data_IF_696451173711
#
_entry.id   IF_696451173711
#
_cell.length_a   1.000
_cell.length_b   1.000
_cell.length_c   1.000
_cell.angle_alpha   90.00
_cell.angle_beta   90.00
_cell.angle_gamma   90.00
#
_symmetry.space_group_name_H-M   'P 1'
#
loop_
_entity.id
_entity.type
_entity.pdbx_description
1 polymer ?
#
# COMPACT_ATOMS: atom_id res chain seq x y z
N UNK A 1 -1.10 19.04 2.39
CA UNK A 1 -0.99 18.03 3.05
C UNK A 1 -0.06 17.16 3.51
N UNK A 2 1.10 17.20 4.16
CA UNK A 2 2.05 16.32 3.80
C UNK A 2 1.38 14.98 3.83
N UNK A 3 1.82 13.54 3.01
CA UNK A 3 1.30 12.85 2.83
C UNK A 3 2.59 11.59 3.60
N UNK A 4 3.57 12.00 3.73
CA UNK A 4 4.57 11.43 4.54
C UNK A 4 4.56 11.78 6.24
N UNK A 5 4.18 10.33 6.69
CA UNK A 5 3.99 10.61 8.26
C UNK A 5 5.51 9.65 7.92
N UNK A 6 6.58 10.08 8.87
CA UNK A 6 7.99 9.25 9.55
C UNK A 6 7.75 9.30 10.61
N UNK A 7 7.49 7.72 11.28
CA UNK A 7 7.57 7.64 12.50
C UNK A 7 9.19 7.29 12.73
N UNK A 8 9.73 8.30 13.57
CA UNK A 8 11.60 8.01 13.66
C UNK A 8 11.19 7.35 15.62
N UNK A 9 11.36 6.00 15.45
CA UNK A 9 11.87 5.60 16.41
C UNK A 9 13.49 5.79 16.74
N UNK A 10 13.97 7.31 17.82
CA UNK A 10 14.58 7.20 18.10
C UNK A 10 15.48 6.29 19.18
N UNK A 11 15.87 4.97 19.04
CA UNK A 11 16.97 4.48 19.05
C UNK A 11 18.19 4.58 19.07
N UNK A 12 19.31 5.22 19.82
CA UNK A 12 20.98 5.81 19.71
C UNK A 12 21.53 4.96 18.69
N UNK A 13 21.17 3.21 18.82
CA UNK A 13 22.18 2.46 18.18
C UNK A 13 21.74 1.80 16.63
N UNK A 14 20.24 2.51 16.19
CA UNK A 14 19.68 2.06 15.10
C UNK A 14 18.57 3.14 14.48
N UNK A 15 19.83 4.12 13.82
CA UNK A 15 19.19 5.00 13.26
C UNK A 15 18.82 4.46 11.65
N UNK A 16 17.86 3.22 11.72
CA UNK A 16 16.55 2.97 10.96
C UNK A 16 15.71 3.83 10.79
N UNK A 17 15.55 5.05 9.92
CA UNK A 17 14.34 6.04 9.70
C UNK A 17 13.29 4.29 8.84
N UNK A 18 12.61 3.84 10.01
CA UNK A 18 11.20 3.67 9.37
C UNK A 18 10.31 4.76 8.62
N UNK A 19 10.73 5.01 7.63
CA UNK A 19 9.80 5.95 6.73
C UNK A 19 8.40 4.99 6.71
N UNK A 20 7.73 4.65 7.45
CA UNK A 20 6.18 4.02 7.42
C UNK A 20 5.43 5.42 6.38
N UNK A 21 5.21 5.07 5.01
CA UNK A 21 4.63 5.82 4.68
C UNK A 21 2.93 5.69 4.49
N UNK A 22 1.99 6.10 4.73
CA UNK A 22 0.54 5.99 4.70
C UNK A 22 -0.11 6.59 2.87
N UNK A 23 -0.81 5.98 2.37
CA UNK A 23 -1.37 6.48 1.27
C UNK A 23 -1.77 7.55 1.18
N UNK A 24 -2.90 7.70 2.26
CA UNK A 24 -3.31 9.45 2.93
C UNK A 24 -3.48 9.14 4.25
N UNK A 25 -3.87 10.81 4.60
CA UNK A 25 -4.45 11.03 5.55
C UNK A 25 -5.84 12.32 5.33
N UNK A 26 -6.68 12.34 5.59
CA UNK A 26 -7.55 13.73 5.81
C UNK A 26 -7.78 13.82 6.98
N UNK A 27 -8.29 15.05 7.68
CA UNK A 27 -8.78 15.54 9.01
C UNK A 27 -10.17 15.26 8.33
N UNK A 28 -11.34 15.23 8.64
CA UNK A 28 -12.48 15.27 9.04
C UNK A 28 -12.86 16.26 10.27
N UNK A 29 -13.84 17.31 9.66
CA UNK A 29 -14.59 18.28 10.53
C UNK A 29 -15.74 18.12 10.87
N UNK A 30 -16.67 17.71 11.58
CA UNK A 30 -18.10 17.61 11.68
C UNK A 30 -18.74 18.49 12.51
N UNK A 31 -19.23 19.66 11.94
CA UNK A 31 -20.12 20.40 13.03
C UNK A 31 -21.83 19.40 13.78
N UNK A 32 -20.91 19.46 15.23
CA UNK A 32 -22.21 19.10 16.32
C UNK A 32 -23.11 19.80 16.91
N UNK A 33 -24.30 19.68 17.51
CA UNK A 33 -25.05 20.50 18.41
C UNK A 33 -24.02 20.90 19.40
N UNK A 34 -22.93 20.19 19.84
CA UNK A 34 -21.91 20.15 21.01
C UNK A 34 -21.03 20.66 20.70
N UNK A 35 -20.90 21.07 19.30
CA UNK A 35 -19.60 21.58 18.97
C UNK A 35 -18.83 21.15 17.51
N UNK A 36 -17.60 21.39 17.46
CA UNK A 36 -17.00 20.68 16.01
C UNK A 36 -16.24 19.42 16.52
N UNK A 37 -16.07 17.96 16.05
CA UNK A 37 -15.57 17.16 16.35
C UNK A 37 -14.20 16.93 14.92
N UNK A 38 -13.45 16.48 15.70
CA UNK A 38 -11.97 16.91 14.40
C UNK A 38 -11.87 14.47 14.80
N UNK A 39 -11.44 14.55 13.11
CA UNK A 39 -11.61 13.09 13.20
C UNK A 39 -10.20 12.91 12.16
N UNK A 40 -9.16 12.11 12.19
CA UNK A 40 -8.53 11.91 11.25
C UNK A 40 -8.66 10.76 10.40
N UNK A 41 -9.18 10.15 9.54
CA UNK A 41 -8.98 9.65 8.47
C UNK A 41 -8.04 8.78 7.66
N UNK A 42 -7.24 7.95 7.95
CA UNK A 42 -6.02 7.35 7.30
C UNK A 42 -6.69 6.11 6.52
N UNK A 43 -6.02 6.05 5.35
CA UNK A 43 -6.38 4.84 4.15
C UNK A 43 -5.11 4.17 3.98
N UNK A 44 -5.18 2.94 3.57
CA UNK A 44 -3.88 1.97 3.15
C UNK A 44 -4.28 1.36 2.49
N UNK A 45 -3.74 1.66 1.15
CA UNK A 45 -4.43 0.38 -0.04
C UNK A 45 -3.41 -0.92 0.10
N UNK A 46 -3.56 -1.84 -0.25
CA UNK A 46 -2.88 -2.99 -0.19
C UNK A 46 -3.12 -3.95 -1.79
N UNK A 47 -2.54 -4.08 -2.34
CA UNK A 47 -2.87 -5.11 -3.62
C UNK A 47 -2.51 -6.76 -3.21
N UNK A 48 -0.99 -6.94 -2.05
CA UNK A 48 -0.86 -8.05 -1.22
C UNK A 48 -1.06 -8.22 0.16
N UNK A 49 -1.50 -9.30 0.50
CA UNK A 49 -1.90 -9.75 1.89
C UNK A 49 -0.50 -9.20 3.02
N UNK A 50 -0.10 -8.34 3.88
CA UNK A 50 0.98 -8.27 4.91
C UNK A 50 -0.34 -9.19 6.19
N UNK A 51 0.62 -9.76 6.24
CA UNK A 51 0.19 -10.99 7.55
C UNK A 51 0.39 -10.13 8.75
N UNK A 52 1.16 -8.73 8.82
CA UNK A 52 1.63 -8.05 10.05
C UNK A 52 0.94 -6.80 9.86
N UNK A 53 -0.28 -6.93 9.37
CA UNK A 53 -0.79 -5.28 9.29
C UNK A 53 -1.58 -5.09 10.15
N UNK A 54 -1.87 -5.52 11.12
CA UNK A 54 -2.49 -5.05 12.81
C UNK A 54 -1.34 -4.25 13.26
N UNK A 55 -0.16 -5.05 13.17
CA UNK A 55 1.08 -3.83 13.95
C UNK A 55 1.52 -3.04 13.42
N UNK A 56 1.26 -2.91 11.82
CA UNK A 56 1.45 -2.01 11.16
C UNK A 56 0.75 -0.81 11.31
N UNK A 57 -0.89 -1.11 10.94
CA UNK A 57 -1.53 0.34 11.46
C UNK A 57 -1.34 0.89 12.96
N UNK A 58 -1.28 0.07 13.40
CA UNK A 58 -0.99 -0.14 15.65
C UNK A 58 0.41 1.51 15.57
N UNK A 59 1.84 1.06 14.38
CA UNK A 59 2.62 1.98 14.37
C UNK A 59 2.06 2.87 13.71
N UNK A 60 1.55 3.70 12.58
CA UNK A 60 1.05 4.41 11.62
C UNK A 60 -0.05 5.36 12.70
N UNK A 61 -0.27 4.89 13.65
CA UNK A 61 -1.95 5.30 14.58
C UNK A 61 -1.01 6.14 15.99
N UNK A 62 -0.21 5.20 16.37
CA UNK A 62 0.84 5.48 17.04
C UNK A 62 1.77 6.78 16.84
N UNK A 63 2.34 6.62 15.48
CA UNK A 63 2.91 8.13 15.09
C UNK A 63 2.27 9.28 14.74
N UNK A 64 0.86 8.82 14.55
CA UNK A 64 -0.14 10.15 14.60
C UNK A 64 -0.38 10.51 15.75
N UNK A 65 -0.58 9.57 16.70
CA UNK A 65 -0.49 10.42 18.49
C UNK A 65 0.73 10.88 18.58
N UNK A 66 1.57 10.25 18.13
CA UNK A 66 3.35 11.19 18.76
C UNK A 66 3.25 12.52 18.42
N UNK A 67 2.68 12.63 16.68
CA UNK A 67 2.97 14.25 16.30
C UNK A 67 1.99 15.10 16.87
N UNK A 68 1.11 14.48 17.65
CA UNK A 68 -0.31 15.29 17.97
C UNK A 68 0.72 15.98 19.73
N UNK A 69 1.16 14.61 20.20
CA UNK A 69 1.90 14.65 21.45
C UNK A 69 3.50 15.90 21.47
N UNK A 70 3.76 15.82 20.67
CA UNK A 70 4.83 16.71 20.61
C UNK A 70 4.77 17.98 20.05
N UNK A 71 4.20 18.30 19.57
CA UNK A 71 3.09 19.35 18.62
C UNK A 71 2.55 20.44 20.13
N UNK A 72 2.02 19.29 20.99
CA UNK A 72 1.62 20.12 22.17
C UNK A 72 2.86 20.34 23.13
N UNK A 73 3.21 19.24 23.27
CA UNK A 73 4.95 19.32 24.40
C UNK A 73 5.85 20.36 23.70
N UNK A 74 5.47 20.07 22.86
CA UNK A 74 6.53 21.82 21.80
C UNK A 74 6.38 23.51 22.55
N UNK A 75 4.91 23.48 22.72
CA UNK A 75 4.20 24.38 23.27
C UNK A 75 4.23 24.94 24.57
N UNK A 76 4.51 23.86 25.46
CA UNK A 76 4.65 23.27 26.72
C UNK A 76 6.29 23.76 27.33
N UNK A 77 6.82 24.06 26.60
CA UNK A 77 8.24 23.79 27.07
C UNK A 77 8.44 25.32 27.41
N UNK A 78 7.89 26.18 26.72
CA UNK A 78 8.01 27.50 27.12
C UNK A 78 7.21 28.67 27.95
N UNK A 79 5.81 27.49 27.88
CA UNK A 79 4.49 28.14 28.73
C UNK A 79 4.64 28.26 30.39
N UNK A 80 4.13 29.07 30.90
CA UNK A 80 4.51 29.75 32.11
C UNK A 80 3.27 29.22 33.15
N UNK A 81 3.21 28.77 34.23
CA UNK A 81 2.38 28.45 34.94
C UNK A 81 1.90 27.42 35.08
N UNK A 82 2.51 26.79 34.08
CA UNK A 82 1.73 24.96 34.03
C UNK A 82 2.23 24.18 35.46
N UNK A 83 0.98 23.30 36.01
CA UNK A 83 1.69 22.85 37.33
C UNK A 83 2.28 21.52 37.13
N UNK A 84 2.66 20.85 38.17
CA UNK A 84 3.81 19.80 37.93
C UNK A 84 3.78 18.87 37.12
N UNK A 85 2.74 18.27 37.25
CA UNK A 85 2.23 17.15 36.71
C UNK A 85 2.41 17.61 35.05
N UNK A 86 1.74 19.01 34.98
CA UNK A 86 1.40 19.06 33.61
C UNK A 86 2.68 19.33 32.86
N UNK A 87 3.64 19.86 33.58
CA UNK A 87 5.00 20.58 33.04
C UNK A 87 5.66 18.93 33.08
N UNK A 88 5.92 17.92 33.25
CA UNK A 88 6.87 16.76 33.55
C UNK A 88 5.95 15.81 32.29
N UNK A 89 4.78 16.15 32.13
CA UNK A 89 4.09 14.95 31.22
C UNK A 89 4.15 15.81 29.83
N UNK A 90 4.25 16.86 29.41
CA UNK A 90 4.19 17.68 28.71
C UNK A 90 2.96 17.93 28.04
N UNK A 91 1.75 17.79 28.85
CA UNK A 91 0.51 17.69 28.31
C UNK A 91 -0.48 18.05 29.24
N UNK A 92 -1.48 19.14 29.07
CA UNK A 92 -2.44 19.61 30.42
C UNK A 92 -3.72 18.69 29.96
N UNK A 93 -3.89 18.71 31.82
CA UNK A 93 -5.29 17.64 32.05
C UNK A 93 -6.04 17.76 31.14
N UNK A 94 -6.74 19.10 30.38
CA UNK A 94 -7.52 19.05 29.28
C UNK A 94 -7.20 18.99 28.53
N UNK A 95 -5.89 18.42 27.95
CA UNK A 95 -5.79 18.33 26.36
C UNK A 95 -6.15 17.28 26.24
N UNK A 96 -6.68 17.31 24.73
CA UNK A 96 -7.38 15.86 24.44
C UNK A 96 -6.42 16.02 23.08
N UNK A 97 -6.33 14.77 22.20
CA UNK A 97 -6.09 14.18 20.84
C UNK A 97 -7.07 13.90 20.11
N UNK A 98 -6.75 14.27 18.77
CA UNK A 98 -7.47 13.97 17.78
C UNK A 98 -7.69 12.24 17.37
N UNK A 99 -8.98 11.89 17.36
CA UNK A 99 -8.91 10.62 17.10
C UNK A 99 -8.42 9.60 15.65
N UNK A 100 -7.66 8.91 15.54
CA UNK A 100 -7.42 8.41 14.20
C UNK A 100 -8.32 7.43 13.71
N UNK A 101 -8.56 6.89 12.86
CA UNK A 101 -8.98 5.87 11.98
C UNK A 101 -8.75 5.17 10.94
N UNK A 102 -7.91 4.39 11.07
CA UNK A 102 -6.92 3.49 9.74
C UNK A 102 -8.58 2.91 9.03
N UNK A 103 -8.60 3.24 8.23
CA UNK A 103 -8.76 1.98 6.88
C UNK A 103 -7.82 1.21 6.47
N UNK A 104 -7.95 -0.05 6.21
CA UNK A 104 -7.36 -0.83 5.37
C UNK A 104 -8.19 -1.15 4.04
N UNK A 105 -7.77 -0.72 3.02
CA UNK A 105 -8.97 -1.22 1.71
C UNK A 105 -7.43 -2.07 1.06
N UNK A 106 -8.08 -3.34 0.87
CA UNK A 106 -7.47 -4.79 0.30
C UNK A 106 -8.14 -4.50 -1.30
N UNK A 107 -7.35 -4.61 -1.90
CA UNK A 107 -7.66 -5.00 -3.73
C UNK A 107 -7.00 -6.30 -4.18
N UNK A 108 -6.48 -7.05 -3.49
CA UNK A 108 -5.63 -8.12 -4.34
C UNK A 108 -6.61 -8.98 -4.77
N UNK A 109 -6.27 -9.94 -5.53
CA UNK A 109 -6.51 -10.66 -6.21
C UNK A 109 -6.96 -12.53 -5.65
N UNK A 110 -6.46 -12.49 -4.29
CA UNK A 110 -7.13 -13.51 -3.74
C UNK A 110 -7.95 -12.79 -2.26
N UNK A 111 -8.67 -13.93 -1.23
CA UNK A 111 -9.42 -13.18 -0.46
C UNK A 111 -8.66 -12.94 0.73
N UNK A 112 -8.77 -11.89 2.07
CA UNK A 112 -7.94 -11.93 2.67
C UNK A 112 -8.09 -13.12 3.58
N UNK A 113 -6.37 -13.48 3.76
CA UNK A 113 -6.40 -14.58 4.99
C UNK A 113 -5.69 -14.33 6.14
N UNK A 114 -4.79 -13.08 6.13
CA UNK A 114 -4.08 -12.44 7.07
C UNK A 114 -4.83 -11.73 8.27
N UNK A 115 -4.06 -11.69 9.43
CA UNK A 115 -4.55 -11.16 10.88
C UNK A 115 -5.16 -9.75 10.53
N UNK A 116 -6.35 -9.57 11.39
CA UNK A 116 -7.23 -8.57 11.41
C UNK A 116 -7.24 -8.05 12.94
N UNK A 117 -6.77 -8.52 13.54
CA UNK A 117 -6.24 -8.21 15.29
C UNK A 117 -5.17 -8.42 15.78
N UNK A 118 -4.38 -7.75 16.68
CA UNK A 118 -3.06 -8.00 17.29
C UNK A 118 -3.08 -9.52 18.09
N UNK A 119 -4.32 -10.13 18.53
CA UNK A 119 -4.35 -10.89 19.61
C UNK A 119 -4.12 -11.85 18.55
N UNK A 120 -4.69 -12.02 16.85
CA UNK A 120 -4.42 -13.19 15.96
C UNK A 120 -2.78 -13.28 15.56
N UNK A 121 -2.13 -12.33 15.75
CA UNK A 121 -0.87 -12.66 15.99
C UNK A 121 0.40 -13.24 17.29
N UNK A 122 -0.49 -13.43 17.83
CA UNK A 122 0.36 -13.36 19.23
C UNK A 122 -0.29 -14.46 19.70
N UNK A 123 0.99 -15.19 20.43
CA UNK A 123 0.92 -16.79 21.30
C UNK A 123 0.76 -16.17 22.65
N UNK A 124 -0.79 -15.95 23.13
CA UNK A 124 -1.74 -16.33 24.05
C UNK A 124 -1.96 -16.96 24.51
N UNK A 125 -1.75 -17.28 26.20
CA UNK A 125 -2.68 -18.29 27.15
C UNK A 125 -3.83 -17.84 27.33
N UNK A 126 -4.71 -18.47 27.19
CA UNK A 126 -6.47 -17.72 27.58
C UNK A 126 -5.91 -16.79 28.90
N UNK A 127 -5.53 -17.48 29.90
CA UNK A 127 -5.06 -17.12 30.87
C UNK A 127 -5.06 -15.25 31.09
N UNK A 128 -4.39 -15.27 30.13
CA UNK A 128 -3.48 -14.05 29.71
C UNK A 128 -3.82 -12.81 28.83
N UNK A 129 -5.18 -13.28 28.15
CA UNK A 129 -5.81 -12.59 26.71
C UNK A 129 -6.83 -11.20 27.35
N UNK A 130 -6.97 -11.31 28.72
CA UNK A 130 -7.57 -10.20 29.14
C UNK A 130 -6.77 -9.01 29.55
N UNK A 131 -5.64 -9.16 29.60
CA UNK A 131 -4.33 -8.48 29.52
C UNK A 131 -3.80 -8.06 28.97
N UNK A 132 -3.70 -8.25 27.85
CA UNK A 132 -3.07 -8.15 26.00
C UNK A 132 -4.60 -7.17 25.59
N UNK A 133 -3.75 -6.13 25.58
CA UNK A 133 -4.54 -4.86 24.32
C UNK A 133 -4.56 -5.59 23.32
N UNK A 134 -6.19 -5.26 22.55
CA UNK A 134 -6.21 -5.76 21.39
C UNK A 134 -6.06 -4.75 20.74
N UNK A 135 -5.62 -4.94 19.01
CA UNK A 135 -5.69 -4.01 18.27
C UNK A 135 -6.02 -4.29 17.16
N UNK A 136 -7.94 -3.97 16.66
CA UNK A 136 -8.14 -4.50 15.58
C UNK A 136 -7.85 -3.73 14.11
N UNK A 137 -8.00 -3.86 13.03
CA UNK A 137 -7.57 -2.86 12.03
C UNK A 137 -9.05 -3.10 11.32
N UNK A 138 -9.59 -2.05 10.46
CA UNK A 138 -10.65 -1.49 10.13
C UNK A 138 -10.37 -2.13 8.35
N UNK A 139 -10.44 -3.35 8.32
CA UNK A 139 -10.46 -3.94 6.73
C UNK A 139 -11.79 -3.91 5.75
N UNK A 140 -11.55 -3.34 4.06
CA UNK A 140 -12.39 -3.50 3.77
C UNK A 140 -11.69 -4.09 2.44
N UNK A 141 -12.37 -5.05 1.87
CA UNK A 141 -12.22 -5.81 0.43
C UNK A 141 -12.98 -5.16 -0.59
N UNK A 142 -11.92 -5.14 -1.80
CA UNK A 142 -12.97 -4.31 -2.72
C UNK A 142 -13.75 -5.07 -3.74
N UNK A 143 -13.45 -6.23 -3.44
CA UNK A 143 -14.00 -7.30 -4.07
C UNK A 143 -15.75 -7.76 -3.38
N UNK A 144 -15.52 -7.36 -2.02
CA UNK A 144 -16.71 -7.47 -1.66
C UNK A 144 -17.89 -6.43 -1.14
N UNK A 145 -18.11 -5.93 -2.12
CA UNK A 145 -18.98 -4.33 -2.35
C UNK A 145 -19.95 -4.57 -1.33
N UNK A 146 -19.80 -4.81 0.03
CA UNK A 146 -21.09 -4.50 1.24
C UNK A 146 -21.21 -3.34 1.82
N UNK A 147 -20.75 -2.20 1.36
CA UNK A 147 -20.37 -0.83 1.42
C UNK A 147 -21.37 -0.04 1.85
N UNK A 148 -22.47 0.53 2.61
CA UNK A 148 -23.00 1.25 2.02
C UNK A 148 -22.54 2.84 1.94
N UNK A 149 -21.90 2.91 0.72
CA UNK A 149 -21.26 3.95 0.41
C UNK A 149 -22.37 5.21 -0.29
N UNK A 150 -21.93 6.44 0.16
CA UNK A 150 -22.89 7.64 0.00
C UNK A 150 -22.90 8.61 -1.01
N UNK A 151 -21.16 8.69 -1.61
CA UNK A 151 -20.61 9.50 -2.30
C UNK A 151 -20.26 8.74 -3.45
N UNK A 152 -20.66 9.41 -5.19
CA UNK A 152 -20.97 8.81 -6.57
C UNK A 152 -19.48 7.82 -6.75
N UNK A 153 -18.53 8.84 -6.35
CA UNK A 153 -17.60 8.38 -7.02
C UNK A 153 -16.45 7.02 -6.17
N UNK A 154 -17.11 6.96 -4.74
CA UNK A 154 -16.80 5.85 -4.15
C UNK A 154 -17.35 4.77 -4.41
N UNK A 155 -18.99 4.55 -4.89
CA UNK A 155 -19.40 4.04 -5.75
C UNK A 155 -19.48 3.32 -6.69
N UNK A 156 -18.34 4.16 -7.91
CA UNK A 156 -17.96 4.18 -8.88
C UNK A 156 -17.06 3.22 -8.77
N UNK A 157 -16.04 3.52 -7.70
CA UNK A 157 -14.53 3.44 -7.62
C UNK A 157 -15.19 1.77 -7.46
N UNK A 158 -15.39 1.27 -6.32
CA UNK A 158 -15.80 -0.02 -5.51
C UNK A 158 -16.45 -0.88 -6.81
N UNK A 159 -17.44 -0.06 -7.41
CA UNK A 159 -17.86 -1.08 -8.28
C UNK A 159 -16.87 -1.32 -9.63
N UNK A 160 -16.55 -0.35 -10.34
CA UNK A 160 -15.53 -0.59 -11.14
C UNK A 160 -14.21 -2.05 -10.22
N UNK A 161 -13.43 -1.86 -8.90
CA UNK A 161 -12.51 -2.63 -8.59
C UNK A 161 -13.54 -4.03 -8.14
N UNK A 162 -14.47 -4.32 -8.42
CA UNK A 162 -15.65 -5.60 -8.04
C UNK A 162 -15.24 -6.27 -9.71
N UNK A 163 -15.76 -5.49 -10.63
CA UNK A 163 -15.83 -5.87 -11.87
C UNK A 163 -14.17 -6.29 -12.09
N UNK A 164 -13.34 -5.64 -11.97
CA UNK A 164 -11.95 -5.69 -12.18
C UNK A 164 -11.09 -6.82 -11.36
N UNK A 165 -11.49 -6.91 -10.42
CA UNK A 165 -11.32 -8.29 -9.18
C UNK A 165 -11.88 -9.41 -9.71
N UNK A 166 -13.24 -9.45 -10.18
CA UNK A 166 -13.66 -11.25 -10.02
C UNK A 166 -12.83 -11.90 -10.99
N UNK A 167 -12.77 -12.71 -10.57
CA UNK A 167 -11.84 -14.14 -11.09
C UNK A 167 -13.18 -14.71 -12.13
N UNK A 168 -14.01 -14.69 -12.11
CA UNK A 168 -15.39 -15.95 -12.48
C UNK A 168 -14.95 -15.08 -14.15
N UNK A 169 -15.16 -13.59 -14.40
CA UNK A 169 -14.69 -13.31 -15.40
C UNK A 169 -13.48 -13.55 -16.33
N UNK A 170 -13.63 -13.73 -17.53
CA UNK A 170 -12.18 -13.57 -18.16
C UNK A 170 -11.50 -11.58 -18.39
N UNK A 171 -10.45 -11.71 -18.47
CA UNK A 171 -10.04 -10.30 -18.58
C UNK A 171 -10.47 -9.15 -19.72
N UNK A 172 -10.77 -9.86 -20.56
CA UNK A 172 -11.13 -9.14 -21.77
C UNK A 172 -12.65 -9.19 -21.56
N UNK A 173 -13.71 -9.75 -20.70
CA UNK A 173 -14.59 -9.55 -20.38
C UNK A 173 -14.80 -8.37 -19.09
N UNK A 174 -14.05 -8.41 -18.65
CA UNK A 174 -14.15 -7.70 -17.11
C UNK A 174 -13.47 -6.17 -17.90
N UNK A 175 -12.59 -5.86 -18.94
CA UNK A 175 -12.29 -4.89 -19.00
C UNK A 175 -13.47 -4.28 -20.51
N UNK A 176 -14.12 -5.14 -21.33
CA UNK A 176 -15.35 -4.40 -21.69
C UNK A 176 -16.74 -4.11 -20.93
N UNK A 177 -16.71 -4.88 -19.68
CA UNK A 177 -17.98 -4.56 -17.97
C UNK A 177 -17.50 -3.46 -17.52
N UNK A 178 -15.80 -3.06 -17.54
CA UNK A 178 -15.56 -1.67 -16.88
C UNK A 178 -15.31 -0.69 -17.85
N UNK A 179 -15.41 -0.27 -18.87
CA UNK A 179 -15.46 0.15 -19.93
C UNK A 179 -17.23 0.48 -20.13
N UNK A 180 -17.88 -0.12 -20.25
CA UNK A 180 -19.38 0.26 -20.42
C UNK A 180 -19.97 0.79 -19.39
N UNK A 181 -19.31 -0.27 -17.87
CA UNK A 181 -19.53 0.65 -16.67
C UNK A 181 -19.33 2.22 -16.49
N UNK A 182 -18.23 2.33 -17.08
CA UNK A 182 -17.46 3.93 -16.89
C UNK A 182 -18.08 4.98 -17.72
N UNK A 183 -18.66 4.28 -18.76
CA UNK A 183 -19.15 5.32 -20.03
C UNK A 183 -20.76 5.48 -19.42
N UNK A 184 -21.81 4.25 -19.52
CA UNK A 184 -23.07 4.71 -18.95
C UNK A 184 -23.12 5.49 -17.49
N UNK A 185 -21.98 5.63 -16.47
CA UNK A 185 -22.01 6.09 -14.99
C UNK A 185 -21.22 7.51 -14.94
N UNK A 186 -20.93 7.96 -16.60
CA UNK A 186 -19.51 8.99 -16.81
C UNK A 186 -18.79 9.37 -15.43
N UNK A 187 -18.07 8.49 -15.50
CA UNK A 187 -17.24 8.16 -14.19
C UNK A 187 -15.96 9.05 -13.68
N UNK A 188 -15.89 10.02 -13.12
CA UNK A 188 -15.40 10.97 -12.32
C UNK A 188 -13.48 10.49 -12.79
N UNK A 189 -13.05 11.68 -13.53
CA UNK A 189 -11.56 11.51 -13.54
C UNK A 189 -10.61 11.14 -12.68
N UNK A 190 -11.14 11.10 -11.43
CA UNK A 190 -9.85 11.10 -10.65
C UNK A 190 -10.59 9.55 -9.80
N UNK A 191 -11.73 8.95 -10.09
CA UNK A 191 -11.89 7.71 -10.20
C UNK A 191 -10.62 6.14 -10.84
N UNK A 192 -10.84 6.86 -11.81
CA UNK A 192 -10.05 6.37 -13.15
C UNK A 192 -8.64 5.98 -12.57
N UNK A 193 -8.24 7.83 -12.04
CA UNK A 193 -6.78 7.56 -11.51
C UNK A 193 -6.29 6.59 -9.97
N UNK A 194 -7.72 6.61 -9.48
CA UNK A 194 -7.37 6.03 -8.37
C UNK A 194 -7.06 4.36 -8.39
N UNK A 195 -8.15 4.03 -9.32
CA UNK A 195 -7.65 2.47 -10.32
C UNK A 195 -6.09 2.20 -11.11
N UNK A 196 -6.01 3.58 -12.02
CA UNK A 196 -4.68 3.39 -12.21
C UNK A 196 -3.57 3.34 -11.63
N UNK A 197 -3.73 4.13 -10.81
CA UNK A 197 -2.52 3.83 -9.33
C UNK A 197 -2.93 2.73 -8.50
N UNK A 198 -3.37 2.29 -8.00
CA UNK A 198 -3.93 0.64 -7.73
C UNK A 198 -3.64 -0.40 -8.50
N UNK A 199 -3.43 -0.23 -9.90
CA UNK A 199 -2.80 -0.48 -10.70
C UNK A 199 -1.35 -1.01 -11.57
N UNK A 200 -0.82 -0.02 -10.29
CA UNK A 200 0.52 1.07 -10.71
C UNK A 200 0.92 1.31 -12.09
N UNK A 201 -0.12 1.58 -13.05
CA UNK A 201 -0.18 2.26 -14.15
C UNK A 201 0.36 3.63 -14.51
N UNK A 202 0.96 4.47 -14.95
CA UNK A 202 1.12 5.80 -15.75
C UNK A 202 0.42 6.11 -16.91
N UNK A 203 -0.86 6.84 -16.10
CA UNK A 203 -1.45 7.78 -16.83
C UNK A 203 -1.19 9.34 -17.14
N UNK A 204 -0.91 9.86 -18.22
CA UNK A 204 -0.86 10.99 -18.87
C UNK A 204 -2.18 11.84 -18.38
N UNK A 205 -2.00 13.03 -17.53
CA UNK A 205 -3.64 13.35 -16.70
C UNK A 205 -4.16 14.32 -17.68
N UNK A 206 -3.46 14.64 -19.01
CA UNK A 206 -3.49 15.52 -19.88
C UNK A 206 -4.66 15.05 -21.28
N UNK A 207 -4.42 13.40 -20.86
CA UNK A 207 -4.97 12.56 -22.04
C UNK A 207 -6.86 12.13 -21.57
N UNK A 208 -6.65 12.11 -20.19
CA UNK A 208 -7.93 12.25 -19.69
C UNK A 208 -8.83 13.73 -19.74
N UNK A 209 -7.87 14.77 -19.98
CA UNK A 209 -8.18 15.55 -19.77
C UNK A 209 -9.33 16.42 -21.07
N UNK A 210 -8.73 16.06 -22.35
CA UNK A 210 -9.26 16.07 -23.29
C UNK A 210 -10.81 15.19 -23.83
N UNK A 211 -11.14 14.40 -22.93
CA UNK A 211 -12.51 14.09 -22.67
C UNK A 211 -13.21 12.59 -23.09
N UNK A 212 -13.92 11.94 -22.32
CA UNK A 212 -14.19 10.61 -23.48
C UNK A 212 -13.20 9.58 -23.41
N UNK A 213 -13.88 8.02 -22.30
CA UNK A 213 -13.19 7.21 -22.72
C UNK A 213 -12.27 6.98 -21.68
N UNK A 214 -12.06 7.35 -21.05
CA UNK A 214 -11.13 7.51 -19.64
C UNK A 214 -10.61 5.63 -19.15
N UNK A 215 -11.77 4.99 -19.19
CA UNK A 215 -11.17 3.49 -18.79
C UNK A 215 -10.35 2.84 -20.07
N UNK A 216 -10.88 3.37 -21.14
CA UNK A 216 -10.52 2.83 -22.54
C UNK A 216 -8.90 3.27 -22.49
N UNK A 217 -8.45 4.83 -21.71
CA UNK A 217 -6.70 5.28 -21.79
C UNK A 217 -6.41 4.43 -20.74
N UNK A 218 -6.85 4.08 -19.62
CA UNK A 218 -6.41 3.37 -18.72
C UNK A 218 -6.05 1.59 -19.03
N UNK A 219 -6.43 1.04 -19.73
CA UNK A 219 -6.48 -0.08 -20.51
C UNK A 219 -5.48 -0.17 -21.34
N UNK A 220 -5.26 0.54 -22.17
CA UNK A 220 -4.26 0.92 -22.85
C UNK A 220 -3.01 1.31 -22.72
N UNK A 221 -3.23 1.89 -21.64
CA UNK A 221 -1.73 1.83 -20.89
C UNK A 221 -1.39 1.09 -19.89
N UNK A 222 -2.32 0.16 -19.59
CA UNK A 222 -1.77 -1.10 -18.78
C UNK A 222 -1.53 -2.13 -19.99
N UNK A 223 -1.87 -1.95 -20.92
CA UNK A 223 -1.51 -2.68 -22.24
C UNK A 223 0.01 -2.52 -22.73
N UNK A 224 0.48 -1.48 -23.27
CA UNK A 224 1.64 -1.07 -23.15
C UNK A 224 2.49 -1.26 -22.14
N UNK A 225 2.44 -1.09 -20.94
CA UNK A 225 3.27 -1.53 -19.82
C UNK A 225 3.23 -2.89 -19.84
N UNK A 226 2.46 -3.71 -19.75
CA UNK A 226 2.82 -5.17 -20.16
C UNK A 226 3.52 -5.85 -21.29
N UNK A 227 3.40 -5.12 -22.18
CA UNK A 227 4.21 -5.28 -22.75
C UNK A 227 5.35 -5.35 -23.35
N UNK A 228 5.77 -3.62 -22.84
CA UNK A 228 7.26 -3.46 -22.49
C UNK A 228 8.27 -3.73 -21.58
N UNK A 229 7.19 -4.04 -20.12
CA UNK A 229 7.61 -5.40 -19.07
C UNK A 229 7.89 -6.72 -19.35
N UNK A 230 7.02 -7.39 -20.57
CA UNK A 230 7.51 -8.19 -21.54
C UNK A 230 8.62 -8.60 -22.24
N UNK A 231 8.76 -7.53 -23.22
CA UNK A 231 10.13 -7.60 -24.21
C UNK A 231 10.95 -7.54 -22.79
N UNK A 232 10.97 -6.53 -22.05
CA UNK A 232 12.67 -6.48 -21.12
C UNK A 232 12.62 -7.58 -20.39
N UNK A 233 11.76 -8.75 -20.14
CA UNK A 233 11.43 -9.52 -19.41
C UNK A 233 12.34 -11.23 -20.39
N UNK A 234 11.81 -10.81 -21.50
CA UNK A 234 12.20 -11.59 -22.91
C UNK A 234 13.65 -11.19 -22.94
N UNK A 235 14.10 -10.21 -23.50
CA UNK A 235 15.39 -9.70 -23.72
C UNK A 235 16.33 -10.25 -22.54
N UNK A 236 15.98 -10.11 -21.42
CA UNK A 236 16.55 -10.22 -20.05
C UNK A 236 16.90 -12.13 -19.91
N UNK A 237 15.92 -12.68 -20.19
CA UNK A 237 15.76 -14.03 -20.21
C UNK A 237 16.98 -14.38 -21.82
N UNK A 238 16.70 -13.90 -22.68
CA UNK A 238 17.99 -14.63 -23.71
C UNK A 238 19.19 -14.36 -24.11
N UNK A 239 19.46 -12.97 -23.11
CA UNK A 239 20.40 -12.49 -22.71
C UNK A 239 21.41 -13.42 -21.34
N UNK A 240 20.60 -13.74 -20.55
CA UNK A 240 20.81 -14.79 -19.11
C UNK A 240 21.33 -16.07 -20.28
N UNK A 241 20.53 -16.19 -20.69
CA UNK A 241 20.55 -17.36 -21.42
C UNK A 241 21.45 -17.83 -22.28
N UNK A 242 22.22 -16.90 -23.33
CA UNK A 242 23.52 -16.59 -24.12
C UNK A 242 24.36 -16.66 -23.20
N UNK A 243 24.13 -16.07 -22.29
CA UNK A 243 26.12 -15.74 -21.28
C UNK A 243 25.95 -17.10 -20.84
N UNK A 244 25.07 -18.35 -20.41
CA UNK A 244 24.83 -19.28 -19.62
C UNK A 244 25.12 -20.45 -20.70
N UNK A 245 24.64 -20.53 -22.30
CA UNK A 245 25.13 -21.60 -23.05
C UNK A 245 26.70 -21.09 -23.47
N UNK A 246 27.00 -19.74 -23.87
CA UNK A 246 28.15 -19.46 -24.07
C UNK A 246 29.38 -19.68 -22.89
N UNK A 247 29.00 -19.63 -21.53
CA UNK A 247 30.15 -20.22 -20.53
C UNK A 247 29.62 -21.63 -20.60
N UNK A 248 28.74 -22.51 -20.59
CA UNK A 248 28.99 -23.99 -20.69
C UNK A 248 30.09 -24.35 -21.69
N UNK A 249 29.96 -23.98 -23.06
CA UNK A 249 30.75 -23.58 -24.46
C UNK A 249 32.12 -23.75 -24.22
N UNK A 250 32.43 -22.69 -23.63
CA UNK A 250 33.89 -22.52 -22.97
C UNK A 250 34.41 -23.32 -21.78
N UNK A 251 33.46 -23.95 -21.45
CA UNK A 251 33.79 -24.72 -20.11
C UNK A 251 34.12 -24.14 -18.69
N UNK A 252 34.14 -23.36 -18.18
CA UNK A 252 33.69 -22.09 -17.29
C UNK A 252 32.67 -22.82 -16.40
N UNK A 253 33.50 -22.58 -14.62
CA UNK A 253 32.97 -23.34 -13.47
C UNK A 253 31.59 -22.39 -13.62
N UNK A 254 30.53 -22.89 -12.57
CA UNK A 254 29.71 -22.09 -12.47
C UNK A 254 29.76 -21.13 -11.20
N UNK A 255 30.30 -20.71 -11.05
CA UNK A 255 30.61 -19.62 -9.87
C UNK A 255 31.17 -18.57 -10.72
N UNK A 256 31.98 -18.70 -12.33
CA UNK A 256 32.45 -17.65 -13.06
C UNK A 256 30.92 -16.87 -13.75
N UNK A 257 30.45 -18.31 -14.39
CA UNK A 257 28.67 -17.76 -14.97
C UNK A 257 27.97 -16.84 -13.97
N UNK A 258 28.04 -17.49 -13.08
CA UNK A 258 27.06 -16.24 -12.09
C UNK A 258 27.50 -14.84 -12.07
N UNK A 259 28.60 -15.31 -12.02
CA UNK A 259 29.42 -13.91 -12.03
C UNK A 259 29.75 -13.07 -13.14
N UNK A 260 29.36 -13.33 -14.46
CA UNK A 260 29.07 -12.96 -15.50
C UNK A 260 27.60 -12.31 -15.58
N UNK A 261 26.77 -13.13 -14.99
CA UNK A 261 25.18 -12.89 -15.34
C UNK A 261 25.02 -11.64 -14.38
N UNK A 262 25.53 -11.38 -12.83
CA UNK A 262 25.40 -10.33 -11.87
C UNK A 262 25.93 -9.80 -12.64
N UNK A 263 27.40 -8.70 -13.17
CA UNK A 263 27.85 -8.43 -14.02
C UNK A 263 27.30 -7.88 -15.14
N UNK A 264 26.97 -8.71 -16.00
CA UNK A 264 26.41 -8.03 -17.17
C UNK A 264 24.78 -7.46 -17.49
N UNK A 265 24.22 -8.61 -16.89
CA UNK A 265 22.40 -8.04 -16.18
C UNK A 265 22.08 -7.09 -15.20
N UNK A 266 23.46 -6.55 -14.19
CA UNK A 266 23.27 -6.02 -12.85
C UNK A 266 21.80 -6.49 -11.94
N UNK A 267 22.29 -7.80 -11.66
CA UNK A 267 21.06 -8.17 -10.93
C UNK A 267 21.77 -9.27 -9.90
N UNK A 268 20.99 -9.28 -8.61
CA UNK A 268 21.91 -9.62 -7.51
C UNK A 268 21.86 -11.41 -8.01
N UNK A 269 22.66 -11.84 -6.73
CA UNK A 269 23.35 -13.33 -7.11
C UNK A 269 21.86 -14.37 -6.98
N UNK A 270 20.88 -14.28 -6.11
CA UNK A 270 19.72 -15.16 -6.20
C UNK A 270 19.03 -14.78 -7.53
N UNK A 271 19.51 -13.94 -7.91
CA UNK A 271 18.53 -13.86 -9.55
C UNK A 271 19.31 -14.60 -10.81
N UNK A 272 20.78 -14.50 -10.53
CA UNK A 272 22.06 -14.88 -11.08
C UNK A 272 21.83 -16.44 -11.44
N UNK A 273 21.17 -17.10 -9.97
CA UNK A 273 20.99 -18.76 -9.56
C UNK A 273 19.97 -19.04 -10.22
N UNK A 274 18.75 -17.79 -9.90
CA UNK A 274 17.29 -18.69 -10.88
C UNK A 274 17.56 -18.62 -12.44
N UNK A 275 18.46 -17.85 -12.87
CA UNK A 275 18.50 -17.93 -14.46
C UNK A 275 19.47 -19.23 -14.51
N UNK A 276 20.36 -19.60 -13.62
CA UNK A 276 21.14 -20.54 -14.02
C UNK A 276 20.48 -21.92 -13.96
N UNK A 277 19.65 -22.07 -12.77
CA UNK A 277 18.89 -23.05 -12.77
C UNK A 277 18.24 -23.44 -14.28
N UNK A 278 17.41 -22.52 -14.47
CA UNK A 278 16.18 -22.60 -15.60
C UNK A 278 17.16 -22.85 -17.14
N UNK A 279 17.95 -22.39 -17.07
CA UNK A 279 19.05 -22.78 -18.48
C UNK A 279 20.19 -23.41 -18.57
N UNK A 280 20.69 -23.67 -17.60
CA UNK A 280 21.69 -24.54 -17.27
C UNK A 280 21.29 -25.90 -17.71
N UNK A 281 22.35 -26.55 -18.28
CA UNK A 281 21.71 -27.98 -18.80
C UNK A 281 21.83 -28.94 -17.30
N UNK A 282 21.18 -29.97 -17.31
CA UNK A 282 21.51 -30.62 -15.82
C UNK A 282 22.85 -31.22 -16.10
N UNK A 283 24.02 -31.28 -15.72
CA UNK A 283 25.22 -32.47 -16.12
C UNK A 283 24.69 -33.87 -15.75
#
# INVERSE_FOLDING_TARGET
>A
MDTEESSILEHREYAESIRASRDSIKIRKKSTAHGVELVMLANEGQEHIHYAMPMRVMGYDYGTYKKQYDSNAGKYKTEKGLERDEYLSRMKKTDKLIPVITVVVYYGDKPWDGATSLHEMLEIGDEFSEYVNDYKIRLVEARENNLKLHNINNVDLFNLLEILLDRSMDRNEAKEKAIRYSEEHKTDKTVIMTIAGAAKCKIDYSALEKGGGGMCILFDEIAKEHEARGEARGEARGEARGIIETGHDFGLPEDAILGQLQKKLNIPLQKAQEYFHMFGKPV
#
